data_IF_435225464369
#
_entry.id   IF_435225464369
#
_cell.length_a   1.000
_cell.length_b   1.000
_cell.length_c   1.000
_cell.angle_alpha   90.00
_cell.angle_beta   90.00
_cell.angle_gamma   90.00
#
_symmetry.space_group_name_H-M   'P 1'
#
loop_
_entity.id
_entity.type
_entity.pdbx_description
1 polymer ?
#
# COMPACT_ATOMS: atom_id res chain seq x y z
N UNK A 1 2.84 -4.08 -38.93
CA UNK A 1 3.72 -4.40 -39.13
C UNK A 1 4.67 -5.14 -37.68
N UNK A 2 4.47 -5.69 -37.38
CA UNK A 2 4.71 -6.56 -35.93
C UNK A 2 6.52 -6.78 -35.88
N UNK A 3 6.82 -6.17 -34.62
CA UNK A 3 7.83 -6.39 -33.70
C UNK A 3 7.99 -6.86 -32.50
N UNK A 4 8.03 -8.63 -33.06
CA UNK A 4 8.23 -9.51 -31.95
C UNK A 4 9.75 -9.25 -32.34
N UNK A 5 10.68 -9.29 -30.73
CA UNK A 5 12.27 -9.76 -30.53
C UNK A 5 12.41 -8.95 -29.56
N UNK A 6 12.31 -9.78 -28.18
CA UNK A 6 13.50 -9.88 -27.42
C UNK A 6 13.03 -10.73 -25.94
N UNK A 7 12.35 -11.73 -25.88
CA UNK A 7 13.04 -12.54 -25.05
C UNK A 7 13.81 -13.82 -25.71
N UNK A 8 15.26 -14.14 -24.99
CA UNK A 8 15.87 -15.22 -24.92
C UNK A 8 17.27 -14.49 -24.20
N UNK A 9 17.34 -13.91 -23.40
CA UNK A 9 19.00 -14.47 -22.50
C UNK A 9 18.94 -14.11 -21.04
N UNK A 10 18.13 -15.21 -19.97
CA UNK A 10 18.63 -15.72 -18.70
C UNK A 10 18.17 -16.86 -18.12
N UNK A 11 18.46 -17.55 -19.14
CA UNK A 11 18.66 -19.17 -18.44
C UNK A 11 20.23 -20.16 -18.84
N UNK A 12 20.80 -19.56 -18.00
CA UNK A 12 22.00 -20.37 -17.65
C UNK A 12 23.05 -19.67 -16.54
N UNK A 13 22.60 -20.50 -15.40
CA UNK A 13 23.29 -20.42 -13.97
C UNK A 13 22.65 -21.04 -12.90
N UNK A 14 21.96 -22.32 -12.74
CA UNK A 14 22.17 -23.23 -12.01
C UNK A 14 22.08 -24.80 -11.89
N UNK A 15 23.18 -25.22 -12.07
CA UNK A 15 23.40 -26.76 -12.14
C UNK A 15 24.72 -26.51 -11.96
N UNK A 16 25.27 -27.87 -10.51
CA UNK A 16 26.34 -28.19 -10.14
C UNK A 16 26.41 -27.83 -8.66
N UNK A 17 25.61 -28.63 -7.83
CA UNK A 17 26.18 -29.26 -6.70
C UNK A 17 25.73 -30.68 -5.95
N UNK A 18 25.48 -31.98 -6.99
CA UNK A 18 25.29 -32.97 -6.54
C UNK A 18 26.38 -33.35 -6.57
N UNK A 19 27.13 -34.07 -5.47
CA UNK A 19 27.59 -35.51 -5.38
C UNK A 19 27.78 -35.97 -3.89
N UNK A 20 27.35 -36.77 -4.19
CA UNK A 20 27.40 -38.17 -3.51
C UNK A 20 27.29 -38.07 -2.03
N UNK A 21 26.67 -38.40 -1.32
CA UNK A 21 26.48 -39.26 -0.06
C UNK A 21 27.03 -40.67 -0.21
N UNK A 22 27.90 -41.45 -0.17
CA UNK A 22 28.42 -43.06 -0.07
C UNK A 22 27.59 -43.45 1.62
N UNK A 23 26.96 -44.93 1.41
CA UNK A 23 27.03 -45.24 2.87
C UNK A 23 28.03 -45.91 3.47
N UNK A 24 28.10 -45.64 4.62
CA UNK A 24 29.23 -45.89 5.70
C UNK A 24 28.50 -47.70 6.06
N UNK A 25 28.83 -48.94 5.99
CA UNK A 25 28.53 -50.02 6.19
C UNK A 25 28.24 -50.29 8.07
N UNK A 26 27.69 -50.83 8.29
CA UNK A 26 27.91 -51.53 9.55
C UNK A 26 29.30 -52.53 10.75
N UNK A 27 29.64 -51.76 11.15
CA UNK A 27 30.00 -52.12 12.26
C UNK A 27 29.47 -53.14 13.40
N UNK A 28 29.95 -54.28 13.54
CA UNK A 28 29.23 -54.97 14.51
C UNK A 28 29.55 -54.59 16.32
N UNK A 29 28.66 -54.53 17.20
CA UNK A 29 29.36 -54.07 18.75
C UNK A 29 30.21 -55.27 19.01
N UNK A 30 30.85 -55.63 19.87
CA UNK A 30 31.71 -56.34 21.09
C UNK A 30 30.51 -56.48 22.21
N UNK A 31 30.53 -57.46 22.08
CA UNK A 31 29.67 -58.43 23.68
C UNK A 31 30.78 -57.84 24.66
N UNK A 32 30.55 -57.51 25.80
CA UNK A 32 31.09 -57.57 26.93
C UNK A 32 31.49 -58.68 27.81
N UNK A 33 32.67 -58.96 27.96
CA UNK A 33 33.21 -60.22 29.17
C UNK A 33 33.46 -59.87 30.65
N UNK A 34 32.98 -60.81 31.13
CA UNK A 34 32.41 -60.83 32.72
C UNK A 34 34.21 -60.46 33.93
N UNK A 35 33.74 -59.16 34.25
CA UNK A 35 34.36 -58.80 35.32
C UNK A 35 35.06 -57.26 35.38
N UNK A 36 34.30 -56.18 35.44
CA UNK A 36 34.51 -55.22 35.88
C UNK A 36 33.74 -54.53 36.87
N UNK A 37 34.21 -54.25 37.76
CA UNK A 37 33.21 -53.69 39.07
C UNK A 37 32.93 -51.90 39.02
N UNK A 38 31.85 -51.43 38.66
CA UNK A 38 31.34 -50.65 38.49
C UNK A 38 31.83 -49.31 39.58
N UNK A 39 32.03 -48.20 38.93
CA UNK A 39 32.56 -46.53 39.76
C UNK A 39 31.57 -46.48 40.72
N UNK A 40 31.32 -45.77 41.72
CA UNK A 40 30.73 -45.47 42.78
C UNK A 40 30.18 -43.84 42.04
N UNK A 41 29.21 -43.53 41.74
CA UNK A 41 29.02 -42.09 41.37
C UNK A 41 29.56 -40.95 42.25
N UNK A 42 29.98 -40.17 41.43
CA UNK A 42 30.67 -38.65 41.77
C UNK A 42 29.47 -38.07 42.00
N UNK A 43 29.82 -36.36 42.58
CA UNK A 43 28.37 -35.89 42.90
C UNK A 43 27.72 -35.17 41.63
N UNK A 44 26.49 -35.56 41.73
CA UNK A 44 26.00 -34.88 40.76
C UNK A 44 25.62 -33.46 40.30
N UNK A 45 26.56 -33.24 39.10
CA UNK A 45 26.45 -32.11 38.43
C UNK A 45 25.22 -31.58 37.98
N UNK A 46 24.47 -30.27 38.94
CA UNK A 46 23.49 -29.98 38.33
C UNK A 46 24.03 -28.80 37.06
N UNK A 47 23.22 -29.94 36.48
CA UNK A 47 22.32 -29.36 35.01
C UNK A 47 22.25 -27.32 35.13
N UNK A 48 23.15 -27.05 34.31
CA UNK A 48 23.03 -25.33 34.21
C UNK A 48 21.71 -24.94 33.89
N UNK A 49 21.25 -24.32 35.12
CA UNK A 49 19.29 -23.57 34.61
C UNK A 49 19.00 -23.10 33.10
N UNK A 50 18.04 -23.30 32.48
CA UNK A 50 17.54 -23.28 31.21
C UNK A 50 17.71 -21.60 31.28
N UNK A 51 18.76 -21.01 30.25
CA UNK A 51 18.79 -19.77 30.03
C UNK A 51 16.96 -19.37 30.00
N UNK A 52 16.52 -18.29 30.12
CA UNK A 52 15.39 -17.76 30.07
C UNK A 52 15.20 -17.49 28.31
N UNK A 53 14.03 -17.81 27.97
CA UNK A 53 13.55 -17.42 26.36
C UNK A 53 13.90 -16.00 26.22
N UNK A 54 14.30 -15.29 25.35
CA UNK A 54 14.05 -13.82 25.08
C UNK A 54 12.82 -13.38 25.13
N UNK A 55 12.63 -12.77 26.08
CA UNK A 55 11.18 -12.26 25.94
C UNK A 55 11.03 -11.67 24.74
N UNK A 56 9.72 -11.81 24.20
CA UNK A 56 9.10 -11.53 22.43
C UNK A 56 9.30 -9.81 22.67
N UNK A 57 10.22 -9.13 22.16
CA UNK A 57 9.93 -7.65 21.66
C UNK A 57 8.87 -7.25 21.56
N UNK A 58 8.34 -5.92 22.48
CA UNK A 58 7.28 -5.52 22.22
C UNK A 58 7.12 -5.01 20.58
N UNK A 59 6.15 -5.13 20.18
CA UNK A 59 5.98 -4.35 18.61
C UNK A 59 5.53 -3.03 18.79
N UNK A 60 6.66 -2.15 18.14
CA UNK A 60 6.84 -0.74 18.46
C UNK A 60 5.82 -0.05 18.36
N UNK A 61 4.74 -0.13 17.15
CA UNK A 61 3.30 -0.23 17.50
C UNK A 61 2.31 -0.04 18.14
N UNK A 62 3.12 -0.73 19.10
CA UNK A 62 1.97 -0.89 20.46
C UNK A 62 1.67 0.35 21.26
N UNK A 63 3.07 1.24 21.23
CA UNK A 63 3.10 2.31 21.78
C UNK A 63 2.31 3.69 20.74
N UNK A 64 2.14 3.57 19.66
CA UNK A 64 1.53 4.34 18.66
C UNK A 64 -0.05 3.54 19.00
N UNK A 65 -0.30 2.83 19.08
CA UNK A 65 -2.03 2.06 19.39
C UNK A 65 -2.77 2.95 20.34
N UNK A 66 -1.53 2.68 21.69
CA UNK A 66 -1.90 3.13 22.77
C UNK A 66 -1.57 4.65 23.17
N UNK A 67 -1.06 5.52 22.67
CA UNK A 67 -0.81 6.77 22.68
C UNK A 67 -1.45 7.51 23.15
N UNK A 68 -2.86 7.48 22.49
CA UNK A 68 -3.59 8.51 23.04
C UNK A 68 -5.02 7.47 24.05
N UNK A 69 -4.79 8.26 25.23
CA UNK A 69 -5.61 7.65 26.41
C UNK A 69 -7.21 8.00 26.12
N UNK A 70 -7.95 7.27 26.49
CA UNK A 70 -9.54 7.63 26.20
C UNK A 70 -9.76 9.48 27.21
N UNK A 71 -9.09 9.78 28.36
CA UNK A 71 -9.16 11.10 29.16
C UNK A 71 -8.58 11.80 28.46
N UNK A 72 -7.90 11.78 27.44
CA UNK A 72 -7.47 12.44 26.08
C UNK A 72 -8.22 13.15 25.36
N UNK A 73 -8.72 12.29 24.99
CA UNK A 73 -9.67 12.29 23.96
C UNK A 73 -11.19 13.33 24.02
N UNK A 74 -11.02 14.55 24.14
CA UNK A 74 -11.72 15.78 24.65
C UNK A 74 -12.74 16.50 23.66
N UNK A 75 -11.99 16.58 22.41
CA UNK A 75 -12.63 17.32 21.54
C UNK A 75 -13.76 16.44 20.77
N UNK A 76 -14.90 16.28 20.65
CA UNK A 76 -15.97 15.70 19.62
C UNK A 76 -16.08 16.46 18.01
N UNK A 77 -15.54 15.89 16.97
CA UNK A 77 -15.62 16.03 16.01
C UNK A 77 -17.08 15.32 15.21
N UNK A 78 -17.77 16.73 15.30
CA UNK A 78 -19.00 15.67 14.76
C UNK A 78 -20.02 15.35 13.47
N UNK A 79 -20.93 15.25 12.87
CA UNK A 79 -20.83 14.60 11.55
C UNK A 79 -21.13 16.16 10.59
N UNK A 80 -21.12 17.74 11.20
CA UNK A 80 -21.07 18.56 10.26
C UNK A 80 -19.64 19.25 9.98
N UNK A 81 -18.95 18.41 10.90
CA UNK A 81 -17.46 18.79 10.61
C UNK A 81 -17.05 17.85 9.49
N UNK A 82 -15.98 19.04 8.58
CA UNK A 82 -15.09 18.25 7.32
C UNK A 82 -13.89 17.24 7.88
N UNK A 83 -14.03 16.21 7.83
CA UNK A 83 -12.66 15.06 7.90
C UNK A 83 -11.92 15.58 6.49
N UNK A 84 -10.49 15.69 6.47
CA UNK A 84 -9.57 16.08 4.82
C UNK A 84 -9.34 14.40 4.64
N UNK A 85 -9.41 14.60 3.61
CA UNK A 85 -9.05 13.33 2.93
C UNK A 85 -7.71 13.83 1.94
N UNK A 86 -6.54 13.47 2.23
CA UNK A 86 -5.39 13.92 0.74
C UNK A 86 -5.10 12.23 0.64
N UNK A 87 -4.57 12.33 -0.79
CA UNK A 87 -4.18 10.84 -1.49
C UNK A 87 -2.81 11.49 -2.20
N UNK A 88 -1.88 10.49 -2.73
CA UNK A 88 -0.78 10.16 -3.01
C UNK A 88 -0.64 9.16 -3.91
N UNK A 89 0.50 8.99 -4.84
CA UNK A 89 0.99 7.74 -5.74
C UNK A 89 2.24 7.39 -4.70
N UNK A 90 3.02 6.58 -5.65
CA UNK A 90 4.00 6.28 -5.18
C UNK A 90 5.07 7.06 -5.48
N UNK A 91 6.31 7.37 -4.47
CA UNK A 91 7.35 8.78 -4.45
C UNK A 91 8.19 8.58 -5.19
N UNK A 92 8.85 9.52 -5.88
CA UNK A 92 9.98 9.11 -6.79
C UNK A 92 11.22 9.38 -5.76
N UNK A 93 12.11 7.93 -5.82
CA UNK A 93 12.88 7.75 -4.78
C UNK A 93 14.28 8.04 -5.60
N UNK A 94 14.80 8.31 -6.85
CA UNK A 94 15.65 9.43 -7.60
C UNK A 94 15.16 10.52 -8.81
N UNK A 95 14.86 11.65 -8.25
CA UNK A 95 14.18 12.96 -9.03
C UNK A 95 14.76 12.98 -10.18
N UNK A 96 16.68 13.14 -10.39
CA UNK A 96 17.22 13.56 -11.22
C UNK A 96 17.34 12.47 -12.24
N UNK A 97 17.48 11.16 -12.17
CA UNK A 97 17.11 9.81 -12.78
C UNK A 97 15.42 10.30 -13.23
N UNK A 98 14.54 10.04 -12.68
CA UNK A 98 13.36 10.63 -13.04
C UNK A 98 12.81 11.22 -14.39
N UNK A 99 13.53 12.94 -13.92
CA UNK A 99 13.21 13.84 -14.96
C UNK A 99 14.40 13.78 -15.88
N UNK A 100 15.14 13.85 -15.37
CA UNK A 100 16.17 14.19 -16.67
C UNK A 100 16.90 13.05 -17.29
N UNK A 101 17.52 11.82 -16.89
CA UNK A 101 18.55 11.11 -17.25
C UNK A 101 17.59 9.75 -17.37
N UNK A 102 16.51 9.43 -16.95
CA UNK A 102 15.91 8.21 -17.90
C UNK A 102 15.74 8.40 -19.53
N UNK A 103 15.85 7.50 -20.19
CA UNK A 103 15.37 7.12 -21.16
C UNK A 103 13.85 7.30 -21.73
N UNK A 104 12.95 7.42 -21.08
CA UNK A 104 11.72 7.75 -21.41
C UNK A 104 11.28 8.52 -22.15
N UNK A 105 10.74 8.60 -22.85
CA UNK A 105 9.81 9.98 -23.50
C UNK A 105 9.48 11.06 -23.02
N UNK A 106 9.55 12.19 -23.70
CA UNK A 106 9.51 13.33 -22.65
C UNK A 106 8.14 13.23 -22.08
N UNK A 107 7.35 13.20 -22.58
CA UNK A 107 5.71 12.96 -22.01
C UNK A 107 5.47 11.96 -21.10
N UNK A 108 6.48 11.18 -20.41
CA UNK A 108 6.29 10.54 -19.24
C UNK A 108 6.69 11.04 -18.41
N UNK A 109 8.17 11.40 -18.74
CA UNK A 109 9.03 12.33 -17.99
C UNK A 109 8.11 13.88 -17.13
N UNK A 110 7.59 14.35 -18.12
CA UNK A 110 6.26 15.61 -17.98
C UNK A 110 5.26 14.87 -17.17
N UNK A 111 5.23 13.48 -17.17
CA UNK A 111 3.85 12.96 -16.15
C UNK A 111 4.23 12.69 -15.20
N UNK A 112 5.61 12.03 -14.59
CA UNK A 112 5.99 11.91 -13.48
C UNK A 112 6.13 13.60 -12.85
N UNK A 113 6.62 14.47 -13.38
CA UNK A 113 6.57 15.98 -12.94
C UNK A 113 4.74 16.14 -13.01
N UNK A 114 4.00 15.88 -13.27
CA UNK A 114 3.04 16.54 -12.98
C UNK A 114 1.83 15.79 -12.02
N UNK A 115 1.84 14.14 -11.63
CA UNK A 115 1.49 13.62 -10.98
C UNK A 115 2.13 12.91 -9.70
N UNK A 116 3.57 13.24 -9.81
CA UNK A 116 4.40 12.32 -8.50
C UNK A 116 4.95 13.54 -7.73
N UNK A 117 5.01 13.07 -6.39
CA UNK A 117 6.15 13.61 -5.77
C UNK A 117 7.30 13.35 -5.46
N UNK A 118 8.33 13.78 -5.29
CA UNK A 118 9.44 13.38 -5.00
C UNK A 118 9.71 12.56 -3.27
N UNK A 119 10.37 12.07 -3.32
CA UNK A 119 10.54 11.42 -1.44
C UNK A 119 10.55 13.09 -0.53
N UNK A 120 11.60 13.80 -0.45
CA UNK A 120 11.70 15.21 -0.14
C UNK A 120 10.67 15.86 0.14
N UNK A 121 9.75 15.95 -1.12
CA UNK A 121 8.44 17.06 -0.83
C UNK A 121 7.58 16.11 0.15
N UNK A 122 7.21 14.71 -0.45
CA UNK A 122 6.52 14.22 0.44
C UNK A 122 7.07 14.25 2.12
N UNK A 123 8.08 13.90 2.29
CA UNK A 123 8.55 14.35 4.00
C UNK A 123 8.51 15.72 4.08
N UNK A 124 8.12 16.59 3.23
CA UNK A 124 7.96 18.20 3.55
C UNK A 124 6.59 18.15 3.82
N UNK A 125 5.42 17.37 3.25
CA UNK A 125 4.63 17.78 3.36
C UNK A 125 4.01 17.10 4.91
N UNK A 126 4.62 15.52 4.87
CA UNK A 126 4.28 15.38 6.41
C UNK A 126 4.59 15.83 7.55
N UNK A 127 5.62 16.36 7.59
CA UNK A 127 6.24 17.75 8.66
C UNK A 127 4.96 18.63 8.59
N UNK A 128 4.25 18.95 7.61
CA UNK A 128 3.86 20.38 7.32
C UNK A 128 2.20 20.12 7.87
N UNK A 129 1.75 18.42 7.95
CA UNK A 129 0.59 18.36 8.33
C UNK A 129 0.41 18.10 9.79
N UNK A 130 1.90 17.52 10.30
CA UNK A 130 2.16 17.39 11.61
C UNK A 130 2.34 18.89 12.26
N UNK A 131 3.02 19.80 12.54
CA UNK A 131 3.01 21.18 12.74
C UNK A 131 1.93 21.84 12.76
N UNK A 132 0.98 21.59 11.75
CA UNK A 132 -0.42 21.95 11.34
C UNK A 132 -1.60 21.54 12.46
N UNK A 133 -1.37 20.56 13.25
CA UNK A 133 -1.96 19.92 14.07
C UNK A 133 -3.14 18.78 13.54
N UNK A 134 -2.31 18.42 12.31
CA UNK A 134 -3.45 17.15 11.72
C UNK A 134 -3.11 15.88 12.75
N UNK A 135 -4.08 15.04 12.83
CA UNK A 135 -4.27 13.69 13.26
C UNK A 135 -4.47 12.93 12.40
N UNK A 136 -4.05 11.12 11.73
CA UNK A 136 -4.32 10.34 11.10
C UNK A 136 -5.83 9.94 11.55
N UNK A 137 -6.70 9.42 11.21
CA UNK A 137 -7.62 8.89 11.42
C UNK A 137 -8.17 7.40 10.13
N UNK A 138 -8.24 6.66 11.07
CA UNK A 138 -9.16 5.10 10.10
C UNK A 138 -10.33 6.11 9.08
N UNK A 139 -10.88 5.28 7.75
CA UNK A 139 -11.80 6.03 7.24
C UNK A 139 -13.24 5.06 7.98
N UNK A 140 -13.02 3.70 8.17
CA UNK A 140 -13.96 3.17 8.93
C UNK A 140 -14.29 3.46 10.81
N UNK A 141 -13.81 4.43 11.21
CA UNK A 141 -13.93 5.80 12.48
C UNK A 141 -14.54 6.52 11.82
N UNK A 142 -14.76 7.32 10.72
CA UNK A 142 -15.54 8.37 10.45
C UNK A 142 -16.93 7.61 9.18
N UNK A 143 -16.88 6.33 9.12
CA UNK A 143 -17.78 6.12 8.94
C UNK A 143 -18.15 4.81 9.00
N UNK A 144 -19.68 4.65 9.90
CA UNK A 144 -19.85 2.53 10.27
C UNK A 144 -21.07 2.27 9.08
N UNK A 145 -21.34 1.08 8.44
CA UNK A 145 -22.60 0.34 8.20
C UNK A 145 -23.08 0.19 9.62
N UNK A 146 -24.67 0.13 9.53
CA UNK A 146 -25.72 0.00 10.52
C UNK A 146 -26.03 -0.70 10.11
N UNK A 147 -27.19 -1.60 10.82
CA UNK A 147 -28.48 -2.14 10.37
C UNK A 147 -29.37 -1.98 11.74
N UNK A 148 -30.34 -1.85 11.65
CA UNK A 148 -31.56 -1.33 11.96
C UNK A 148 -33.16 -1.80 11.03
N UNK A 149 -34.33 -1.62 11.84
CA UNK A 149 -35.43 -1.92 11.19
C UNK A 149 -35.98 -1.34 10.07
N UNK A 150 -35.02 -0.46 9.84
CA UNK A 150 -35.45 0.18 7.82
C UNK A 150 -33.84 -0.59 7.23
N UNK A 151 -33.14 -1.51 7.59
CA UNK A 151 -32.13 -2.19 6.87
C UNK A 151 -31.03 -1.39 7.31
N UNK A 152 -29.67 -1.63 6.21
CA UNK A 152 -28.55 -1.66 5.85
C UNK A 152 -28.03 -0.16 5.71
N UNK A 153 -27.51 0.90 6.40
CA UNK A 153 -27.11 2.24 6.21
C UNK A 153 -26.13 2.79 6.89
N UNK A 154 -25.34 3.89 6.11
CA UNK A 154 -24.21 4.46 6.78
C UNK A 154 -24.34 5.60 7.69
N UNK A 155 -23.55 5.58 8.79
CA UNK A 155 -23.84 6.93 9.05
C UNK A 155 -22.72 7.31 9.43
N UNK A 156 -22.59 8.60 9.78
CA UNK A 156 -21.29 9.23 9.85
C UNK A 156 -21.33 9.72 11.80
N UNK A 157 -19.83 8.76 12.25
CA UNK A 157 -19.51 9.13 13.53
C UNK A 157 -19.12 10.09 13.83
N UNK A 158 -19.20 10.44 15.31
CA UNK A 158 -18.47 11.35 16.08
C UNK A 158 -17.08 10.69 16.04
N UNK A 159 -16.32 11.49 15.92
CA UNK A 159 -14.55 11.34 16.36
C UNK A 159 -14.36 12.12 17.71
N UNK A 160 -13.90 10.88 18.33
CA UNK A 160 -13.10 12.04 19.46
C UNK A 160 -12.02 12.39 19.59
N UNK A 161 -11.39 13.67 19.98
CA UNK A 161 -9.70 13.91 18.75
C UNK A 161 -9.55 14.33 20.49
N UNK A 162 -7.99 14.57 20.35
CA UNK A 162 -7.26 15.37 21.34
C UNK A 162 -7.45 16.81 20.96
N UNK A 163 -7.42 17.38 22.42
CA UNK A 163 -7.88 18.89 21.62
C UNK A 163 -6.78 19.71 20.98
N UNK A 164 -7.57 20.53 19.72
CA UNK A 164 -6.65 20.79 18.99
C UNK A 164 -6.45 20.31 17.67
N UNK A 165 -6.34 18.97 18.03
CA UNK A 165 -5.85 18.09 16.03
C UNK A 165 -7.14 18.41 15.55
N UNK A 166 -6.59 17.95 14.36
CA UNK A 166 -7.72 17.80 13.26
C UNK A 166 -7.68 16.95 12.53
N UNK A 167 -8.99 16.04 12.09
CA UNK A 167 -9.03 14.92 11.45
C UNK A 167 -8.04 14.64 10.00
N UNK A 168 -7.34 13.75 9.27
CA UNK A 168 -7.07 13.28 8.59
C UNK A 168 -7.17 12.09 7.46
N UNK A 169 -8.14 11.81 6.72
CA UNK A 169 -7.89 10.38 5.95
C UNK A 169 -6.25 10.38 5.19
N UNK A 170 -5.71 9.46 4.90
CA UNK A 170 -4.95 9.43 3.96
C UNK A 170 -4.79 8.33 3.06
N UNK A 171 -5.06 8.45 1.79
CA UNK A 171 -4.67 7.44 0.70
C UNK A 171 -3.97 7.42 -0.53
N UNK A 172 -3.74 5.81 -0.82
CA UNK A 172 -2.36 5.78 -1.80
C UNK A 172 -2.84 5.21 -2.65
N UNK A 173 -2.70 5.54 -4.30
CA UNK A 173 -3.67 5.25 -4.96
C UNK A 173 -2.61 4.40 -5.98
N UNK A 174 -2.37 3.07 -6.68
CA UNK A 174 -1.60 2.73 -7.51
C UNK A 174 -0.37 2.29 -6.82
N UNK A 175 -0.21 1.63 -6.04
CA UNK A 175 0.64 1.08 -4.88
C UNK A 175 1.11 -0.15 -5.28
N UNK A 176 1.03 -0.14 -6.58
CA UNK A 176 1.09 -1.56 -7.33
C UNK A 176 2.78 -1.69 -7.82
N UNK A 177 3.40 -0.65 -8.14
CA UNK A 177 4.90 -0.79 -8.21
C UNK A 177 5.25 -1.46 -10.11
N UNK A 178 4.44 -0.71 -10.55
CA UNK A 178 3.92 -1.00 -12.27
C UNK A 178 6.10 -0.58 -13.16
N UNK A 179 5.44 -1.85 -14.17
CA UNK A 179 7.24 -1.92 -14.89
C UNK A 179 7.58 -0.50 -15.36
N UNK A 180 6.76 -0.14 -15.57
CA UNK A 180 7.72 1.62 -16.00
C UNK A 180 8.17 2.52 -14.73
N UNK A 181 7.49 2.07 -13.43
CA UNK A 181 8.00 2.91 -12.26
C UNK A 181 9.79 2.20 -12.14
N UNK A 182 9.76 0.73 -12.11
CA UNK A 182 11.13 0.43 -12.07
C UNK A 182 11.98 0.90 -12.65
N UNK A 183 11.56 1.48 -14.12
CA UNK A 183 12.51 1.70 -14.47
C UNK A 183 12.99 3.22 -14.91
N UNK A 184 12.22 4.10 -14.37
CA UNK A 184 11.92 5.54 -13.66
C UNK A 184 12.58 5.82 -12.64
N UNK A 185 13.05 4.82 -11.50
CA UNK A 185 13.54 5.73 -9.90
C UNK A 185 12.70 5.40 -9.18
N UNK A 186 11.64 4.70 -9.12
CA UNK A 186 10.74 4.13 -7.94
C UNK A 186 10.96 2.79 -7.35
N UNK A 187 11.07 2.87 -5.96
CA UNK A 187 11.22 1.58 -5.66
C UNK A 187 9.94 0.43 -6.01
N UNK A 188 10.60 -1.31 -5.81
CA UNK A 188 10.15 -1.66 -6.03
C UNK A 188 9.37 -2.71 -5.94
N UNK A 189 9.22 -3.11 -4.86
CA UNK A 189 8.04 -3.56 -3.72
C UNK A 189 8.41 -3.41 -1.86
N UNK A 190 7.29 -3.76 -1.54
CA UNK A 190 7.24 -3.81 -0.25
C UNK A 190 7.81 -5.06 0.65
N UNK A 191 8.64 -5.32 1.11
CA UNK A 191 9.04 -6.57 1.80
C UNK A 191 9.03 -6.07 3.15
N UNK A 192 8.71 -8.23 4.22
CA UNK A 192 8.88 -7.53 5.63
C UNK A 192 10.45 -7.85 5.67
N UNK A 193 11.07 -7.06 6.65
CA UNK A 193 12.68 -7.29 7.23
C UNK A 193 12.37 -8.12 7.82
N UNK A 194 14.19 -8.14 8.57
CA UNK A 194 14.19 -9.49 9.45
C UNK A 194 14.17 -8.99 10.84
N UNK A 195 13.47 -7.64 10.85
CA UNK A 195 13.36 -6.99 12.35
C UNK A 195 11.84 -6.96 12.67
N UNK A 196 11.02 -7.07 11.11
CA UNK A 196 9.46 -7.73 11.11
C UNK A 196 8.43 -6.15 10.58
N UNK A 197 9.84 -5.30 10.43
CA UNK A 197 9.33 -4.23 9.91
C UNK A 197 8.78 -3.87 8.37
N UNK A 198 7.84 -3.20 8.18
CA UNK A 198 7.99 -3.04 6.27
C UNK A 198 8.98 -2.30 5.76
N UNK A 199 9.64 -2.51 4.80
CA UNK A 199 10.86 -1.93 4.01
C UNK A 199 10.40 -1.94 2.35
N UNK A 200 11.30 -1.31 1.95
CA UNK A 200 10.75 -1.12 0.62
C UNK A 200 12.17 -1.52 -0.02
N UNK A 201 11.79 -3.00 -1.38
CA UNK A 201 12.92 -2.61 -2.27
C UNK A 201 13.58 -1.75 -3.21
N UNK A 202 14.58 -1.58 -3.14
CA UNK A 202 14.62 -0.11 -4.10
C UNK A 202 16.20 -0.83 -5.28
N UNK A 203 16.00 -0.17 -6.60
CA UNK A 203 17.28 -0.84 -7.22
C UNK A 203 17.74 0.70 -7.53
N UNK A 204 19.56 0.91 -7.43
CA UNK A 204 19.58 1.98 -8.03
C UNK A 204 19.83 2.05 -9.12
N UNK A 205 19.12 3.40 -9.90
CA UNK A 205 19.23 3.15 -11.31
C UNK A 205 20.35 3.35 -12.34
N UNK A 206 21.63 4.15 -11.67
CA UNK A 206 22.83 4.28 -12.13
C UNK A 206 24.18 3.30 -11.86
N UNK A 207 23.99 2.64 -10.60
CA UNK A 207 24.80 1.56 -10.20
C UNK A 207 23.91 -0.06 -10.41
N UNK A 208 22.65 -0.37 -10.57
CA UNK A 208 21.78 -1.40 -10.96
C UNK A 208 22.22 -2.28 -9.60
N UNK A 209 22.65 -1.74 -8.38
CA UNK A 209 22.35 -2.64 -7.03
C UNK A 209 20.94 -2.27 -6.33
N UNK A 210 20.64 -3.59 -5.84
CA UNK A 210 19.31 -3.62 -5.39
C UNK A 210 19.64 -3.68 -3.88
N UNK A 211 19.02 -2.98 -3.03
CA UNK A 211 19.11 -2.73 -1.44
C UNK A 211 17.74 -2.92 -1.14
N UNK A 212 17.66 -3.03 0.73
CA UNK A 212 16.11 -2.60 1.42
C UNK A 212 16.43 -1.71 2.01
N UNK A 213 15.21 -0.32 1.86
CA UNK A 213 15.39 0.75 2.90
C UNK A 213 14.39 1.42 2.98
N UNK A 214 14.19 2.06 4.00
CA UNK A 214 12.82 3.07 4.69
C UNK A 214 12.96 4.32 4.48
N UNK A 215 13.90 4.95 3.80
CA UNK A 215 14.17 6.24 3.62
C UNK A 215 13.43 6.89 1.59
N UNK A 216 13.07 5.67 1.21
CA UNK A 216 13.02 5.84 -0.22
C UNK A 216 11.32 5.80 -0.92
N UNK A 217 10.50 5.28 0.37
CA UNK A 217 9.20 4.58 -0.17
C UNK A 217 7.91 5.63 0.65
N UNK A 218 6.93 6.07 0.34
CA UNK A 218 6.17 6.68 1.01
C UNK A 218 5.01 6.31 1.67
N UNK A 219 5.30 4.61 1.81
CA UNK A 219 4.94 3.78 2.55
C UNK A 219 5.70 3.32 3.96
N UNK A 220 7.22 3.54 3.61
CA UNK A 220 8.04 3.23 4.71
C UNK A 220 7.98 4.69 5.56
N UNK A 221 8.41 5.66 4.65
CA UNK A 221 8.57 7.01 5.37
C UNK A 221 7.16 6.98 5.87
N UNK A 222 5.85 6.84 6.03
CA UNK A 222 4.97 7.19 7.17
C UNK A 222 4.60 6.44 8.11
N UNK A 223 5.37 5.05 8.01
CA UNK A 223 5.35 4.40 8.87
C UNK A 223 6.93 4.65 9.86
N UNK A 224 7.75 5.36 9.41
CA UNK A 224 8.88 5.53 10.61
C UNK A 224 8.37 6.84 11.20
N UNK A 225 7.85 7.69 10.16
CA UNK A 225 7.14 9.31 10.58
C UNK A 225 5.87 9.26 12.05
N UNK A 226 5.10 8.00 11.48
CA UNK A 226 4.42 7.45 12.98
C UNK A 226 4.91 6.98 14.03
N UNK A 227 6.26 6.37 13.90
CA UNK A 227 7.20 5.78 15.12
C UNK A 227 7.60 6.97 15.67
N UNK A 228 7.87 7.63 14.84
CA UNK A 228 9.18 9.06 15.50
C UNK A 228 7.62 10.10 16.38
N UNK A 229 6.61 10.14 15.50
CA UNK A 229 5.41 10.83 16.39
C UNK A 229 3.89 10.86 16.33
N UNK A 230 4.18 9.79 17.42
CA UNK A 230 3.11 8.38 17.92
C UNK A 230 1.99 9.44 18.17
N UNK A 231 1.75 10.71 18.78
CA UNK A 231 0.42 11.52 18.46
C UNK A 231 0.11 12.17 17.05
N UNK A 232 0.65 11.47 15.88
CA UNK A 232 0.38 12.04 14.58
C UNK A 232 -1.02 11.31 13.83
N UNK A 233 -1.06 9.79 14.70
CA UNK A 233 -1.51 8.69 14.82
C UNK A 233 -2.99 8.50 15.65
N UNK A 234 -4.28 8.32 15.65
CA UNK A 234 -5.19 7.83 16.46
C UNK A 234 -5.19 6.35 16.22
N UNK A 235 -4.86 5.71 17.37
CA UNK A 235 -5.71 4.52 17.63
C UNK A 235 -4.25 3.43 16.56
N UNK A 236 -3.03 3.86 16.34
CA UNK A 236 -2.30 3.51 14.98
C UNK A 236 -2.89 3.69 13.13
N UNK A 237 -3.94 4.05 13.16
CA UNK A 237 -4.70 4.27 12.01
C UNK A 237 -3.02 5.14 11.10
N UNK A 238 -3.07 4.85 10.07
CA UNK A 238 -2.12 5.24 8.66
C UNK A 238 -3.18 5.54 7.57
N UNK A 239 -2.72 4.99 6.65
CA UNK A 239 -3.45 4.87 5.32
C UNK A 239 -3.99 4.19 4.60
N UNK A 240 -4.76 3.97 3.69
CA UNK A 240 -5.24 3.47 2.79
C UNK A 240 -4.99 3.04 1.36
N UNK A 241 -4.20 1.69 1.30
CA UNK A 241 -3.80 1.26 -0.30
C UNK A 241 -5.21 1.27 -1.18
N UNK A 242 -5.06 2.13 -2.32
CA UNK A 242 -6.09 2.27 -3.22
C UNK A 242 -5.53 1.57 -4.67
N UNK A 243 -5.88 0.10 -4.45
CA UNK A 243 -5.21 -1.05 -5.69
C UNK A 243 -5.76 -1.31 -6.42
N UNK A 244 -5.30 -1.51 -7.30
CA UNK A 244 -5.56 -1.70 -8.98
C UNK A 244 -4.94 -3.77 -9.04
N UNK A 245 -5.69 -4.13 -10.10
CA UNK A 245 -4.78 -5.91 -9.82
C UNK A 245 -3.96 -5.99 -11.29
N UNK A 246 -3.90 -4.86 -12.08
CA UNK A 246 -2.97 -5.03 -13.30
C UNK A 246 -1.87 -5.29 -13.13
N UNK A 247 -0.61 -5.71 -13.52
CA UNK A 247 0.79 -5.87 -12.49
C UNK A 247 1.11 -6.53 -11.59
N UNK A 248 -0.25 -6.91 -10.64
CA UNK A 248 -0.39 -7.53 -9.27
C UNK A 248 -0.47 -6.32 -8.43
N UNK A 249 -0.01 -6.46 -6.95
CA UNK A 249 -0.11 -5.65 -5.88
C UNK A 249 1.65 -5.27 -5.01
N UNK A 250 2.00 -4.11 -4.31
CA UNK A 250 2.48 -4.33 -3.45
C UNK A 250 4.02 -4.32 -4.20
N UNK A 251 4.36 -4.82 -5.68
CA UNK A 251 5.12 -4.98 -6.16
C UNK A 251 5.55 -6.62 -6.80
N UNK A 252 4.30 -7.66 -6.28
CA UNK A 252 4.54 -8.73 -6.60
C UNK A 252 3.38 -8.96 -7.50
N UNK A 253 4.21 -9.77 -8.96
CA UNK A 253 3.17 -10.35 -9.63
C UNK A 253 2.02 -11.36 -9.87
N UNK A 254 0.78 -10.91 -8.94
CA UNK A 254 -0.57 -11.57 -8.43
C UNK A 254 -0.76 -12.04 -9.25
N UNK A 255 -1.05 -10.85 -10.50
CA UNK A 255 -2.09 -10.61 -11.74
C UNK A 255 -2.06 -12.34 -12.48
N UNK A 256 -3.41 -12.71 -12.92
CA UNK A 256 -3.48 -14.01 -13.92
C UNK A 256 -3.66 -13.31 -14.97
N UNK A 257 -2.65 -13.83 -15.61
CA UNK A 257 -3.17 -13.72 -17.69
C UNK A 257 -3.40 -14.84 -18.21
N UNK A 258 -4.85 -14.44 -18.15
CA UNK A 258 -6.21 -14.80 -18.56
C UNK A 258 -6.22 -14.90 -20.18
N UNK A 259 -5.32 -14.35 -20.84
CA UNK A 259 -5.17 -14.33 -22.52
C UNK A 259 -4.25 -15.85 -22.59
N UNK A 260 -3.68 -16.10 -21.57
CA UNK A 260 -2.47 -17.65 -21.69
C UNK A 260 -3.41 -18.53 -21.55
N UNK A 261 -3.88 -19.59 -23.26
CA UNK A 261 -5.21 -21.25 -22.80
C UNK A 261 -4.42 -21.44 -21.53
N UNK A 262 -5.76 -22.22 -21.04
CA UNK A 262 -5.26 -23.31 -20.00
C UNK A 262 -4.36 -24.24 -20.48
N UNK A 263 -4.19 -25.05 -21.41
CA UNK A 263 -4.06 -25.83 -22.22
C UNK A 263 -2.60 -25.51 -23.09
N UNK A 264 -2.17 -24.15 -22.88
CA UNK A 264 -0.79 -23.68 -23.23
C UNK A 264 0.75 -24.17 -22.40
N UNK A 265 1.45 -24.85 -23.01
CA UNK A 265 2.55 -25.68 -22.37
C UNK A 265 2.97 -24.91 -21.26
N UNK A 266 3.38 -23.27 -21.39
CA UNK A 266 3.84 -22.15 -20.33
C UNK A 266 2.92 -22.33 -19.16
N UNK A 267 1.29 -22.67 -19.34
CA UNK A 267 0.45 -22.35 -18.62
C UNK A 267 0.72 -22.88 -17.09
N UNK A 268 1.71 -23.78 -16.71
CA UNK A 268 2.26 -24.62 -15.60
C UNK A 268 3.15 -23.60 -15.12
N UNK A 269 4.21 -23.44 -15.34
CA UNK A 269 5.14 -22.59 -15.08
C UNK A 269 4.54 -20.83 -14.89
N UNK A 270 3.81 -20.04 -15.31
CA UNK A 270 3.05 -19.11 -15.41
C UNK A 270 2.62 -18.94 -13.79
N UNK A 271 1.58 -20.04 -13.52
CA UNK A 271 1.29 -20.46 -12.15
C UNK A 271 1.67 -20.37 -10.75
N UNK A 272 2.92 -21.44 -11.40
CA UNK A 272 3.82 -21.65 -10.31
C UNK A 272 4.27 -20.16 -9.70
N UNK A 273 4.94 -19.50 -11.11
CA UNK A 273 5.72 -18.10 -10.52
C UNK A 273 4.35 -17.55 -9.65
N UNK A 274 3.22 -17.65 -10.42
CA UNK A 274 2.15 -16.27 -9.65
C UNK A 274 2.04 -16.60 -8.48
N UNK A 275 1.84 -18.06 -7.85
CA UNK A 275 1.73 -18.53 -6.77
C UNK A 275 2.72 -18.32 -6.08
N UNK A 276 3.93 -18.25 -6.30
CA UNK A 276 4.93 -17.76 -5.37
C UNK A 276 5.34 -16.28 -5.24
N UNK A 277 4.50 -15.51 -5.74
CA UNK A 277 4.31 -13.99 -5.88
C UNK A 277 3.34 -13.82 -4.82
N UNK A 278 1.98 -14.71 -5.02
CA UNK A 278 1.10 -14.76 -3.95
C UNK A 278 1.33 -15.31 -2.43
N UNK A 279 2.14 -15.86 -2.28
CA UNK A 279 2.72 -16.82 -1.26
C UNK A 279 3.67 -15.88 -0.50
N UNK A 280 4.66 -15.02 -1.32
CA UNK A 280 5.05 -13.92 -0.86
C UNK A 280 4.87 -12.64 -0.43
N UNK A 281 3.53 -12.24 -0.88
CA UNK A 281 3.04 -11.05 -0.51
C UNK A 281 2.22 -10.88 0.59
N UNK A 282 1.75 -12.39 0.89
CA UNK A 282 0.45 -12.66 2.24
C UNK A 282 1.45 -11.87 3.88
N UNK A 283 2.72 -12.45 3.77
CA UNK A 283 3.17 -11.38 4.91
C UNK A 283 3.34 -10.17 5.09
N UNK A 284 3.38 -9.51 4.31
CA UNK A 284 3.22 -8.26 3.46
C UNK A 284 2.24 -7.82 4.14
N UNK A 285 1.12 -8.50 3.40
CA UNK A 285 -0.54 -7.64 3.58
C UNK A 285 -0.65 -7.99 5.23
N UNK A 286 -0.53 -8.86 5.66
CA UNK A 286 -0.52 -9.24 7.02
C UNK A 286 -0.01 -7.89 7.92
N UNK A 287 1.74 -7.82 8.01
CA UNK A 287 1.85 -6.65 8.52
C UNK A 287 1.70 -5.77 8.59
N UNK A 288 1.15 -5.16 7.65
CA UNK A 288 0.69 -3.63 6.71
C UNK A 288 -0.90 -3.42 7.81
N UNK A 289 -1.72 -4.40 7.31
CA UNK A 289 -2.70 -4.47 8.64
C UNK A 289 -2.53 -4.45 10.10
N UNK A 290 -1.79 -5.20 10.54
CA UNK A 290 -1.38 -5.16 12.01
C UNK A 290 -0.44 -3.56 12.13
N UNK A 291 -0.06 -3.37 11.17
CA UNK A 291 0.27 -1.44 11.53
C UNK A 291 -0.49 -0.17 11.66
N UNK A 292 -1.55 -0.58 10.90
CA UNK A 292 -2.58 0.37 10.96
C UNK A 292 -2.81 0.29 9.64
N UNK A 293 -2.73 -0.12 7.96
CA UNK A 293 -3.03 0.13 7.09
C UNK A 293 -3.87 -0.66 6.92
N UNK A 294 -4.88 0.00 6.03
CA UNK A 294 -6.19 -0.56 5.07
C UNK A 294 -6.01 -0.58 3.67
N UNK A 295 -7.23 -1.26 2.75
CA UNK A 295 -6.70 -1.62 1.81
C UNK A 295 -8.42 -1.16 1.17
N UNK A 296 -8.29 -0.62 0.01
CA UNK A 296 -9.61 -0.06 -0.97
C UNK A 296 -9.64 -0.42 -2.42
N UNK A 297 -10.41 -0.65 -3.36
CA UNK A 297 -10.17 -1.32 -5.02
C UNK A 297 -10.19 0.20 -5.57
N UNK A 298 -9.62 0.22 -6.60
CA UNK A 298 -8.84 1.20 -7.31
C UNK A 298 -9.33 0.94 -8.84
N UNK A 299 -10.41 -0.20 -9.33
CA UNK A 299 -10.97 -1.18 -10.02
C UNK A 299 -9.62 -2.25 -10.06
N UNK A 300 -9.87 -2.99 -11.15
CA UNK A 300 -9.11 -4.50 -11.40
C UNK A 300 -7.68 -3.87 -12.57
N UNK A 301 -8.42 -3.04 -13.14
CA UNK A 301 -7.35 -2.29 -14.66
C UNK A 301 -7.37 -0.63 -14.62
N UNK A 302 -7.62 -0.18 -13.65
CA UNK A 302 -7.53 1.32 -13.91
C UNK A 302 -8.67 2.01 -14.73
N UNK A 303 -9.73 1.43 -14.89
CA UNK A 303 -10.38 1.99 -15.45
C UNK A 303 -11.31 3.09 -15.52
N UNK A 304 -11.25 3.90 -16.57
CA UNK A 304 -12.46 5.02 -16.39
C UNK A 304 -13.54 4.85 -16.24
N UNK A 305 -14.62 4.93 -15.09
CA UNK A 305 -15.61 4.75 -14.63
C UNK A 305 -16.91 5.30 -15.63
N UNK A 306 -16.43 6.47 -16.01
CA UNK A 306 -17.20 7.89 -16.62
C UNK A 306 -16.83 7.65 -18.01
N UNK A 307 -15.99 7.28 -18.55
CA UNK A 307 -16.02 6.84 -20.36
C UNK A 307 -17.38 6.65 -20.89
N UNK A 308 -17.61 7.81 -21.47
CA UNK A 308 -18.65 7.52 -22.84
C UNK A 308 -19.05 6.43 -23.07
N UNK A 309 -17.58 5.21 -23.51
CA UNK A 309 -17.91 3.68 -24.20
C UNK A 309 -17.92 3.03 -22.81
N UNK A 310 -17.68 3.48 -21.64
CA UNK A 310 -17.67 2.19 -20.65
C UNK A 310 -19.35 1.51 -20.59
N UNK A 311 -19.33 -0.21 -20.30
CA UNK A 311 -20.13 -0.59 -20.41
C UNK A 311 -20.73 -1.42 -18.96
N UNK A 312 -21.57 -1.32 -18.53
CA UNK A 312 -22.18 -2.07 -17.16
C UNK A 312 -21.14 -3.73 -17.26
N UNK A 313 -21.25 -4.24 -18.94
CA UNK A 313 -20.69 -5.36 -18.57
C UNK A 313 -19.04 -5.50 -18.23
N UNK A 314 -18.65 -4.27 -18.74
CA UNK A 314 -17.28 -4.12 -18.66
C UNK A 314 -16.86 -3.98 -16.87
N UNK A 315 -17.62 -3.20 -16.44
CA UNK A 315 -17.63 -2.48 -15.01
C UNK A 315 -17.65 -4.30 -14.69
N UNK A 316 -18.44 -5.15 -14.50
CA UNK A 316 -18.96 -6.05 -13.67
C UNK A 316 -17.90 -6.95 -13.76
N UNK A 317 -16.76 -7.20 -15.66
CA UNK A 317 -16.17 -8.06 -15.35
C UNK A 317 -14.65 -7.51 -14.89
N UNK A 318 -14.14 -6.37 -14.88
CA UNK A 318 -13.27 -5.52 -13.75
C UNK A 318 -13.15 -5.70 -12.51
N UNK A 319 -14.98 -5.33 -11.66
CA UNK A 319 -14.89 -5.49 -10.24
C UNK A 319 -14.65 -6.89 -10.09
N UNK A 320 -15.28 -8.16 -10.80
CA UNK A 320 -14.86 -9.36 -10.03
C UNK A 320 -13.83 -10.08 -10.32
N UNK A 321 -12.79 -9.70 -11.41
CA UNK A 321 -11.80 -9.64 -11.37
C UNK A 321 -10.86 -9.13 -10.43
N UNK A 322 -11.33 -7.95 -9.58
CA UNK A 322 -10.60 -7.08 -8.91
C UNK A 322 -10.45 -8.06 -7.61
N UNK A 323 -12.34 -8.55 -7.17
CA UNK A 323 -12.38 -9.08 -6.25
C UNK A 323 -11.79 -10.87 -6.12
N UNK A 324 -11.50 -11.11 -7.39
CA UNK A 324 -10.89 -12.68 -6.99
C UNK A 324 -9.78 -12.26 -7.16
N UNK A 325 -8.80 -11.61 -7.74
CA UNK A 325 -6.87 -11.65 -7.60
C UNK A 325 -6.91 -10.54 -6.62
N UNK A 326 -7.32 -9.82 -5.93
CA UNK A 326 -7.17 -8.71 -5.05
C UNK A 326 -7.45 -9.19 -3.93
N UNK A 327 -8.91 -8.64 -3.82
CA UNK A 327 -9.83 -8.65 -2.67
C UNK A 327 -9.75 -10.25 -2.07
N UNK A 328 -9.74 -11.14 -2.23
CA UNK A 328 -9.22 -12.18 -2.17
C UNK A 328 -7.31 -12.58 -1.16
N UNK A 329 -7.01 -11.64 -1.31
CA UNK A 329 -5.75 -11.32 -0.79
C UNK A 329 -5.77 -10.24 0.00
N UNK A 330 -6.32 -9.34 0.17
CA UNK A 330 -6.82 -7.90 1.05
C UNK A 330 -8.00 -8.63 1.94
N UNK A 331 -8.43 -9.35 1.59
CA UNK A 331 -9.78 -9.05 2.24
C UNK A 331 -11.40 -8.15 1.87
N UNK A 332 -12.42 -8.12 2.57
CA UNK A 332 -12.83 -7.59 1.92
C UNK A 332 -13.19 -5.90 2.88
N UNK A 333 -13.44 -5.30 1.71
CA UNK A 333 -13.30 -3.28 1.56
C UNK A 333 -15.03 -3.22 1.54
N UNK A 334 -15.29 -2.11 2.26
CA UNK A 334 -16.21 -1.00 1.51
C UNK A 334 -16.06 0.04 0.59
N UNK A 335 -14.54 0.51 0.41
CA UNK A 335 -14.29 1.80 -0.15
C UNK A 335 -13.57 0.98 -1.03
N UNK A 336 -14.16 2.18 -2.58
CA UNK A 336 -13.35 2.38 -3.66
C UNK A 336 -13.16 3.85 -4.17
N UNK A 337 -11.99 3.61 -4.91
CA UNK A 337 -11.71 5.03 -5.09
C UNK A 337 -11.77 5.24 -6.49
N UNK A 338 -12.24 5.58 -7.69
CA UNK A 338 -12.33 6.16 -8.91
C UNK A 338 -10.90 6.32 -9.64
N UNK A 339 -10.51 5.66 -10.41
CA UNK A 339 -9.22 6.02 -11.29
C UNK A 339 -10.02 7.09 -12.09
N UNK A 340 -8.53 8.41 -12.02
CA UNK A 340 -8.96 9.58 -12.78
C UNK A 340 -10.21 10.49 -12.02
N UNK A 341 -10.99 10.03 -11.17
CA UNK A 341 -11.57 10.54 -10.37
C UNK A 341 -12.88 10.78 -10.78
N UNK A 342 -12.36 9.65 -12.08
CA UNK A 342 -14.31 9.75 -13.06
C UNK A 342 -15.38 8.74 -12.12
N UNK A 343 -16.52 9.06 -12.26
CA UNK A 343 -17.58 8.67 -11.59
C UNK A 343 -18.26 7.54 -12.36
N UNK A 344 -18.81 6.64 -12.33
CA UNK A 344 -19.44 5.81 -13.11
C UNK A 344 -20.77 6.12 -13.58
N UNK A 345 -21.64 5.76 -15.10
CA UNK A 345 -22.39 6.27 -15.67
C UNK A 345 -22.37 7.28 -16.17
N UNK A 346 -21.25 7.89 -17.20
CA UNK A 346 -21.00 8.81 -17.51
C UNK A 346 -20.50 10.26 -16.78
N UNK A 347 -19.93 9.62 -15.69
CA UNK A 347 -19.50 10.88 -14.79
C UNK A 347 -20.58 11.20 -14.27
N UNK A 348 -21.68 10.78 -13.74
CA UNK A 348 -22.84 10.59 -13.04
C UNK A 348 -22.56 11.32 -11.67
N UNK A 349 -22.64 12.36 -11.12
CA UNK A 349 -22.68 12.81 -9.86
C UNK A 349 -23.90 12.71 -8.98
N UNK A 350 -24.75 12.45 -9.55
CA UNK A 350 -26.02 11.83 -8.81
C UNK A 350 -26.10 10.24 -8.38
N UNK A 351 -24.87 9.36 -8.62
CA UNK A 351 -24.60 8.49 -8.89
C UNK A 351 -25.65 6.91 -8.36
N UNK A 352 -26.58 7.54 -8.99
CA UNK A 352 -27.77 6.49 -8.90
C UNK A 352 -28.02 5.59 -10.13
N UNK A 353 -27.02 5.14 -10.82
CA UNK A 353 -27.02 4.26 -12.49
C UNK A 353 -26.50 3.24 -12.10
N UNK A 354 -26.76 2.59 -12.88
CA UNK A 354 -26.50 1.07 -13.20
C UNK A 354 -25.10 0.63 -12.87
N UNK A 355 -24.17 1.29 -13.09
CA UNK A 355 -22.67 0.95 -12.65
C UNK A 355 -22.49 1.02 -11.44
N UNK A 356 -22.85 2.17 -10.56
CA UNK A 356 -23.05 2.15 -9.36
C UNK A 356 -23.74 1.50 -8.61
N UNK A 357 -24.80 0.99 -8.92
CA UNK A 357 -26.12 0.16 -8.16
C UNK A 357 -25.21 -1.25 -8.22
N UNK A 358 -24.56 -1.88 -9.03
CA UNK A 358 -23.15 -2.86 -9.32
C UNK A 358 -22.59 -2.75 -8.30
N UNK A 359 -21.54 -1.72 -8.18
CA UNK A 359 -20.89 -1.52 -7.35
C UNK A 359 -21.40 -1.29 -6.22
N UNK A 360 -22.49 -0.77 -5.52
CA UNK A 360 -22.54 -1.02 -4.30
C UNK A 360 -23.58 -2.38 -3.71
N UNK A 361 -23.41 -3.22 -4.70
CA UNK A 361 -24.68 -4.50 -4.86
C UNK A 361 -23.16 -5.61 -4.50
N UNK A 362 -22.29 -5.44 -4.70
CA UNK A 362 -20.37 -5.81 -4.24
C UNK A 362 -20.21 -5.70 -3.17
N UNK A 363 -20.98 -4.72 -2.22
CA UNK A 363 -19.98 -4.44 -0.57
C UNK A 363 -19.59 -3.28 -0.54
N UNK A 364 -19.21 -2.43 -1.83
CA UNK A 364 -19.19 -0.64 -1.52
C UNK A 364 -19.67 0.04 -0.95
N UNK A 365 -19.03 0.91 -0.49
CA UNK A 365 -20.37 1.61 0.56
C UNK A 365 -19.68 3.07 0.77
N UNK A 366 -17.85 3.45 0.41
CA UNK A 366 -17.75 4.48 0.18
C UNK A 366 -17.15 4.91 -1.28
N UNK A 367 -17.01 5.72 -1.60
CA UNK A 367 -16.64 5.96 -3.23
C UNK A 367 -16.21 7.39 -3.56
N UNK A 368 -14.87 6.91 -3.39
CA UNK A 368 -14.25 8.22 -3.30
C UNK A 368 -13.44 8.60 -4.60
N UNK A 369 -13.98 9.81 -4.94
CA UNK A 369 -13.87 10.72 -6.28
C UNK A 369 -12.51 11.51 -6.09
N UNK A 370 -12.30 12.65 -6.99
CA UNK A 370 -10.65 13.68 -6.86
C UNK A 370 -11.34 14.93 -6.58
N UNK A 371 -11.61 15.51 -6.07
CA UNK A 371 -11.88 16.97 -6.17
C UNK A 371 -11.15 18.37 -5.84
N UNK A 372 -12.06 19.36 -5.95
CA UNK A 372 -10.92 20.46 -5.36
C UNK A 372 -11.56 20.94 -3.87
N UNK A 373 -11.88 20.55 -3.42
CA UNK A 373 -12.07 20.49 -1.55
C UNK A 373 -12.59 18.95 -1.79
N UNK A 374 -11.99 18.83 -0.03
CA UNK A 374 -12.39 17.58 0.57
C UNK A 374 -13.60 17.71 1.41
N UNK A 375 -14.63 16.56 1.12
CA UNK A 375 -15.86 16.35 1.34
C UNK A 375 -16.12 15.13 1.30
N UNK A 376 -16.99 14.99 2.13
CA UNK A 376 -17.73 13.08 2.29
C UNK A 376 -19.29 13.93 2.97
N UNK A 377 -20.06 13.04 2.22
CA UNK A 377 -21.48 12.91 2.72
C UNK A 377 -21.97 11.64 2.38
N UNK A 378 -23.15 11.73 3.32
CA UNK A 378 -24.16 10.30 3.34
C UNK A 378 -25.10 10.60 2.01
N UNK A 379 -25.52 9.80 0.94
CA UNK A 379 -26.49 9.69 0.10
C UNK A 379 -27.86 8.74 0.35
N UNK A 380 -28.29 9.52 0.85
CA UNK A 380 -29.72 8.73 1.62
C UNK A 380 -30.82 7.81 1.35
N UNK A 381 -30.65 8.01 0.01
CA UNK A 381 -31.51 7.20 -1.23
C UNK A 381 -30.71 5.83 -1.75
N UNK A 382 -29.36 6.16 -1.38
CA UNK A 382 -28.95 4.97 -1.62
C UNK A 382 -27.87 4.52 -0.54
N UNK A 383 -28.01 4.94 0.55
CA UNK A 383 -27.13 4.36 1.55
C UNK A 383 -25.64 4.69 1.19
N UNK A 384 -25.07 5.61 0.77
CA UNK A 384 -23.37 5.16 0.27
C UNK A 384 -23.26 6.40 0.69
N UNK A 385 -21.82 6.56 1.13
CA UNK A 385 -21.27 8.00 1.44
C UNK A 385 -20.59 8.18 0.33
N UNK A 386 -20.69 9.56 -0.32
CA UNK A 386 -20.11 10.08 -1.77
C UNK A 386 -18.91 10.87 -0.95
N UNK A 387 -17.48 10.80 -1.34
CA UNK A 387 -16.53 11.81 -1.31
C UNK A 387 -15.88 12.14 -2.64
N UNK A 388 -15.05 13.49 -2.29
CA UNK A 388 -14.10 13.64 -2.77
C UNK A 388 -12.71 13.90 -2.05
N UNK A 389 -11.40 13.69 -2.72
CA UNK A 389 -9.74 13.57 -2.01
C UNK A 389 -8.82 14.94 -3.11
N UNK A 390 -8.30 15.76 -2.68
CA UNK A 390 -7.31 16.12 -2.78
C UNK A 390 -6.20 15.29 -2.89
N UNK A 391 -5.86 15.89 -4.05
CA UNK A 391 -4.09 15.25 -4.64
C UNK A 391 -2.92 16.17 -4.70
N UNK A 392 -2.18 16.05 -3.46
CA UNK A 392 -0.71 17.30 -3.53
C UNK A 392 0.08 15.86 -4.26
N UNK A 393 0.34 17.04 -5.60
CA UNK A 393 1.30 16.11 -6.79
C UNK A 393 1.78 17.62 -7.12
N UNK A 394 2.58 17.30 -8.35
CA UNK A 394 3.40 18.48 -9.12
C UNK A 394 2.62 20.05 -9.92
N UNK A 395 1.81 19.09 -9.91
CA UNK A 395 0.71 20.02 -10.69
C UNK A 395 -0.07 20.89 -9.79
N UNK A 396 -0.04 20.52 -8.73
CA UNK A 396 -0.97 21.27 -7.35
C UNK A 396 0.15 22.33 -6.79
N UNK A 397 1.26 21.95 -6.42
CA UNK A 397 3.03 22.42 -5.90
C UNK A 397 2.83 23.38 -6.94
N UNK A 398 2.41 23.52 -8.12
CA UNK A 398 2.84 24.52 -9.25
C UNK A 398 1.59 25.40 -9.13
N UNK A 399 0.54 25.14 -9.48
CA UNK A 399 -0.36 25.94 -9.93
C UNK A 399 -1.78 26.03 -8.89
N UNK A 400 -1.39 25.64 -7.42
CA UNK A 400 -2.81 25.77 -7.11
C UNK A 400 -2.03 25.74 -5.33
N UNK A 401 -1.36 26.59 -5.17
CA UNK A 401 -0.80 27.08 -3.56
C UNK A 401 -1.79 27.38 -2.73
N UNK A 402 -2.82 28.06 -3.14
CA UNK A 402 -3.63 28.96 -2.27
C UNK A 402 -4.53 27.88 -1.71
N UNK A 403 -4.90 26.41 -2.81
CA UNK A 403 -6.03 25.68 -2.13
C UNK A 403 -5.08 24.52 -1.01
N UNK A 404 -3.89 24.92 -1.30
CA UNK A 404 -3.50 23.65 -0.27
C UNK A 404 -2.40 24.61 1.16
N UNK A 405 -3.08 25.70 0.84
CA UNK A 405 -2.28 26.67 2.40
C UNK A 405 -2.49 25.73 3.68
N UNK A 406 -4.12 25.36 4.18
CA UNK A 406 -4.39 24.67 5.22
C UNK A 406 -3.57 23.60 5.89
N UNK A 407 -2.97 23.01 4.38
CA UNK A 407 -2.12 21.75 4.88
C UNK A 407 -0.68 22.25 4.51
N UNK A 408 -0.07 22.62 3.55
CA UNK A 408 1.50 23.49 3.31
C UNK A 408 1.33 24.62 2.64
N UNK A 409 2.46 24.97 2.98
CA UNK A 409 2.90 26.19 1.77
C UNK A 409 3.70 25.40 0.70
N UNK A 410 3.20 25.59 -0.19
CA UNK A 410 3.48 24.99 -1.94
C UNK A 410 4.94 25.23 -2.41
N UNK A 411 5.68 26.36 -1.62
CA UNK A 411 6.76 27.07 -1.64
C UNK A 411 7.67 26.71 -0.71
N UNK A 412 7.26 25.97 0.64
CA UNK A 412 8.13 25.44 0.69
C UNK A 412 8.56 23.72 0.76
N UNK A 413 7.73 23.23 -0.07
CA UNK A 413 7.48 21.98 -0.35
C UNK A 413 8.46 21.50 -1.62
N UNK A 414 7.85 21.78 -2.67
CA UNK A 414 8.34 21.87 -3.92
C UNK A 414 10.03 21.74 -3.92
N UNK A 415 10.29 20.72 -5.10
CA UNK A 415 11.88 21.27 -5.21
C UNK A 415 11.90 21.46 -6.41
N UNK A 416 12.58 22.89 -6.78
CA UNK A 416 12.72 23.40 -8.22
C UNK A 416 14.34 22.98 -8.47
N UNK A 417 15.17 22.48 -7.47
CA UNK A 417 16.60 21.86 -7.70
C UNK A 417 16.35 21.01 -8.83
N UNK A 418 15.84 20.06 -8.87
CA UNK A 418 15.12 18.18 -9.36
C UNK A 418 14.11 19.25 -10.64
N UNK A 419 13.39 19.15 -10.20
CA UNK A 419 11.95 19.36 -11.18
C UNK A 419 12.44 19.85 -12.30
N UNK A 420 11.84 19.49 -13.58
CA UNK A 420 12.13 20.65 -14.86
C UNK A 420 11.91 21.97 -14.48
N UNK A 421 12.68 22.92 -15.26
CA UNK A 421 12.06 24.26 -15.36
C UNK A 421 11.41 24.36 -16.52
N UNK A 422 10.24 24.57 -16.01
CA UNK A 422 8.79 24.78 -17.18
C UNK A 422 8.82 26.51 -17.50
N UNK A 423 10.16 27.29 -17.19
CA UNK A 423 10.28 28.40 -17.57
C UNK A 423 9.06 29.60 -16.85
N UNK A 424 8.27 29.23 -16.05
CA UNK A 424 6.86 29.82 -15.40
C UNK A 424 7.40 29.88 -13.84
N UNK A 425 7.74 31.39 -13.44
CA UNK A 425 7.40 31.95 -12.11
C UNK A 425 6.62 31.48 -11.74
N UNK A 426 6.18 31.61 -10.02
CA UNK A 426 5.49 31.57 -9.20
C UNK A 426 4.03 32.65 -9.46
#
# INVERSE_FOLDING_TARGET
MIRLTRLGALLLALALFLTACGAPGGESVPTPGPGETLPTPGPEETAPAPTPEPTPESDPYDAVRSYWTEDQLTQAWGPNQTVEHLFFHPVIAYPQWAFHDCPSPQSQKEGLDDWMLTVEEYKKILNSLYEKGYILVAIEDVWSEVTDETGAHMVRNTLMLPEGKKPLVLSFDDVNYYDYMLEEGFTSRLVVGADGQIWAQCTDPYTQETFLTQDLDATTLLDQFVLEHPDFSLNGAKAIFSLTGYQGILGYRTQNDRSLPADDPKRPEFEAYRQSEIDAVKPVIQRLKETGWTFGSHTWGHINLGSSTRTLESVQTDTERWLEEVGSLVGPTQVLFYPHGSRPDGDDVTQTGPMFQYLQSKGFRIFASVGIESYSKIKGDISAVICDRLHPDGTTLRWQRDRYLQFYDAADIIDLEVRPDLGKDW
#
